data_IF_066231079104
#
_entry.id   IF_066231079104
#
_cell.length_a   1.000
_cell.length_b   1.000
_cell.length_c   1.000
_cell.angle_alpha   90.00
_cell.angle_beta   90.00
_cell.angle_gamma   90.00
#
_symmetry.space_group_name_H-M   'P 1'
#
loop_
_entity.id
_entity.type
_entity.pdbx_description
1 polymer ?
#
# COMPACT_ATOMS: atom_id res chain seq x y z
N UNK A 1 -3.23 1.58 -35.76
CA UNK A 1 -2.09 1.03 -34.65
C UNK A 1 -3.64 -0.21 -34.31
N UNK A 2 -3.04 -1.48 -34.58
CA UNK A 2 -4.48 -2.33 -34.82
C UNK A 2 -4.12 -3.62 -33.43
N UNK A 3 -5.52 -3.30 -33.07
CA UNK A 3 -5.71 -3.44 -31.36
C UNK A 3 -5.00 -5.09 -31.58
N UNK A 4 -4.37 -5.01 -30.23
CA UNK A 4 -4.56 -6.75 -29.41
C UNK A 4 -5.65 -6.95 -28.99
N UNK A 5 -5.84 -8.40 -29.38
CA UNK A 5 -7.23 -9.09 -28.69
C UNK A 5 -7.30 -9.00 -27.22
N UNK A 6 -8.48 -8.68 -26.84
CA UNK A 6 -8.48 -8.81 -25.15
C UNK A 6 -8.62 -10.36 -24.74
N UNK A 7 -8.11 -11.04 -24.99
CA UNK A 7 -8.51 -12.31 -24.41
C UNK A 7 -7.62 -12.34 -23.32
N UNK A 8 -7.94 -12.73 -22.55
CA UNK A 8 -7.26 -12.77 -21.04
C UNK A 8 -6.27 -14.10 -21.07
N UNK A 9 -5.64 -14.02 -21.30
CA UNK A 9 -4.34 -15.66 -21.58
C UNK A 9 -3.81 -15.24 -20.22
N UNK A 10 -4.38 -15.98 -19.69
CA UNK A 10 -3.81 -16.20 -18.29
C UNK A 10 -4.64 -16.51 -16.84
N UNK A 11 -4.21 -17.17 -15.80
CA UNK A 11 -5.11 -17.92 -14.76
C UNK A 11 -5.26 -16.78 -14.56
N UNK A 12 -6.38 -16.97 -13.08
CA UNK A 12 -7.16 -16.22 -12.84
C UNK A 12 -6.06 -16.24 -11.48
N UNK A 13 -6.43 -14.65 -10.39
CA UNK A 13 -5.38 -14.86 -9.35
C UNK A 13 -6.34 -13.67 -8.39
N UNK A 14 -6.45 -14.69 -7.15
CA UNK A 14 -7.23 -14.53 -6.10
C UNK A 14 -6.69 -13.86 -4.78
N UNK A 15 -6.82 -13.15 -4.18
CA UNK A 15 -6.58 -12.63 -2.71
C UNK A 15 -6.98 -13.91 -1.98
N UNK A 16 -6.11 -14.22 -0.88
CA UNK A 16 -6.70 -15.23 0.01
C UNK A 16 -6.75 -15.15 1.87
N UNK A 17 -5.65 -14.39 1.70
CA UNK A 17 -5.29 -13.47 3.22
C UNK A 17 -4.65 -12.29 2.79
N UNK A 18 -4.55 -11.76 4.23
CA UNK A 18 -4.29 -9.96 4.32
C UNK A 18 -3.64 -9.78 5.47
N UNK A 19 -2.56 -9.17 6.07
CA UNK A 19 -2.21 -8.82 6.98
C UNK A 19 -1.85 -7.47 6.94
N UNK A 20 -2.02 -6.23 8.03
CA UNK A 20 -2.47 -4.79 7.47
C UNK A 20 -1.87 -4.58 8.93
N UNK A 21 -0.52 -3.36 9.47
CA UNK A 21 -0.14 -3.13 10.57
C UNK A 21 -0.44 -1.28 10.13
N UNK A 22 -0.73 -0.69 10.74
CA UNK A 22 -1.06 0.81 10.45
C UNK A 22 -1.13 1.53 12.06
N UNK A 23 -1.06 2.51 11.84
CA UNK A 23 -2.02 4.01 13.05
C UNK A 23 -3.18 3.30 13.59
N UNK A 24 -4.21 2.90 12.95
CA UNK A 24 -5.38 2.57 13.08
C UNK A 24 -5.82 1.40 13.74
N UNK A 25 -4.76 0.14 13.57
CA UNK A 25 -4.63 -1.03 13.61
C UNK A 25 -3.42 -1.89 13.52
N UNK A 26 -3.90 -2.77 14.23
CA UNK A 26 -2.85 -4.11 14.24
C UNK A 26 -3.39 -5.74 13.97
N UNK A 27 -3.15 -5.95 12.49
CA UNK A 27 -3.87 -7.38 12.18
C UNK A 27 -5.49 -6.71 11.40
N UNK A 28 -5.78 -7.61 10.73
CA UNK A 28 -7.35 -7.28 9.73
C UNK A 28 -8.42 -6.91 10.81
N UNK A 29 -8.67 -7.01 11.86
CA UNK A 29 -9.63 -6.75 12.55
C UNK A 29 -9.73 -5.38 12.90
N UNK A 30 -8.77 -4.92 13.63
CA UNK A 30 -8.91 -3.72 14.20
C UNK A 30 -8.45 -2.78 13.14
N UNK A 31 -8.16 -3.15 11.97
CA UNK A 31 -7.35 -1.90 10.89
C UNK A 31 -9.67 -2.27 10.08
N UNK A 32 -9.59 -3.06 10.07
CA UNK A 32 -10.90 -2.90 9.54
C UNK A 32 -12.25 -1.90 10.11
N UNK A 33 -12.00 -2.02 12.15
CA UNK A 33 -13.13 -1.21 12.44
C UNK A 33 -12.50 -0.01 12.51
N UNK A 34 -11.51 0.40 12.06
CA UNK A 34 -10.38 1.68 11.89
C UNK A 34 -11.15 2.34 11.03
N UNK A 35 -10.99 1.80 9.67
CA UNK A 35 -11.41 2.15 8.50
C UNK A 35 -13.11 2.54 8.74
N UNK A 36 -14.04 1.55 9.11
CA UNK A 36 -15.35 1.66 9.39
C UNK A 36 -15.73 2.88 10.33
N UNK A 37 -14.88 3.19 11.16
CA UNK A 37 -14.65 4.15 12.14
C UNK A 37 -14.30 5.58 11.53
N UNK A 38 -13.53 5.59 10.97
CA UNK A 38 -12.75 6.75 9.79
C UNK A 38 -11.78 7.06 11.23
N UNK A 39 -11.26 6.29 11.94
CA UNK A 39 -10.55 6.52 12.89
C UNK A 39 -8.92 7.05 12.44
N UNK A 40 -8.68 8.15 12.63
CA UNK A 40 -7.28 8.72 12.71
C UNK A 40 -7.00 9.13 14.03
N UNK A 41 -5.33 8.42 14.18
CA UNK A 41 -4.62 7.90 14.94
C UNK A 41 -3.34 9.21 15.10
N UNK A 42 -3.13 10.72 14.47
CA UNK A 42 -2.48 12.23 14.76
C UNK A 42 -1.75 12.18 15.75
N UNK A 43 -0.42 12.16 15.89
CA UNK A 43 0.38 12.21 17.55
C UNK A 43 1.55 12.87 17.05
N UNK A 44 2.04 13.63 17.73
CA UNK A 44 3.78 13.88 17.86
C UNK A 44 4.64 12.43 17.29
N UNK A 45 5.34 12.69 16.47
CA UNK A 45 6.20 12.45 16.29
C UNK A 45 7.43 11.90 17.50
N UNK A 46 7.40 10.71 17.82
CA UNK A 46 8.36 9.72 18.61
C UNK A 46 9.60 9.34 17.86
N UNK A 47 9.55 9.03 17.03
CA UNK A 47 10.47 8.27 15.99
C UNK A 47 12.15 8.47 15.99
N UNK A 48 12.02 10.06 16.04
CA UNK A 48 13.30 10.57 16.17
C UNK A 48 13.44 11.94 16.58
N UNK A 49 14.43 12.89 16.84
CA UNK A 49 14.26 14.22 17.41
C UNK A 49 13.79 15.21 16.63
N UNK A 50 12.95 16.14 17.34
CA UNK A 50 12.04 16.80 16.44
C UNK A 50 12.12 18.20 16.60
N UNK A 51 13.47 18.30 17.79
CA UNK A 51 14.01 19.71 17.60
C UNK A 51 14.24 20.37 16.61
N UNK A 52 14.21 21.70 16.26
CA UNK A 52 14.12 22.51 15.06
C UNK A 52 13.05 22.34 13.50
N UNK A 53 11.62 21.33 14.17
CA UNK A 53 10.54 21.57 13.13
C UNK A 53 9.91 22.41 14.23
N UNK A 54 9.34 23.51 13.38
CA UNK A 54 7.92 23.97 14.22
C UNK A 54 6.74 22.99 13.94
N UNK A 55 6.41 22.04 13.61
CA UNK A 55 5.67 20.71 13.74
C UNK A 55 6.05 19.58 12.96
N UNK A 56 5.98 18.75 14.05
CA UNK A 56 6.38 17.26 14.07
C UNK A 56 5.10 16.34 14.31
N UNK A 57 4.06 15.93 13.42
CA UNK A 57 3.00 15.09 13.49
C UNK A 57 3.10 14.44 12.72
N UNK A 58 2.25 12.85 12.89
CA UNK A 58 2.79 11.37 12.19
C UNK A 58 1.83 10.49 12.64
N UNK A 59 1.28 9.52 11.82
CA UNK A 59 0.89 8.42 12.32
C UNK A 59 1.63 7.35 12.10
N UNK A 60 2.13 7.30 13.87
CA UNK A 60 2.93 5.87 14.17
C UNK A 60 2.46 5.22 14.82
N UNK A 61 2.62 3.87 14.62
CA UNK A 61 2.07 2.57 14.90
C UNK A 61 2.43 2.57 16.33
N UNK A 62 1.60 1.95 17.28
CA UNK A 62 1.80 2.55 18.57
C UNK A 62 1.11 0.38 18.94
N UNK A 63 1.54 0.39 20.37
CA UNK A 63 1.46 -1.03 20.99
C UNK A 63 1.95 -2.15 20.25
N UNK A 64 2.88 -2.05 18.92
CA UNK A 64 3.30 -3.19 18.57
C UNK A 64 4.09 -3.59 19.26
N UNK A 65 3.90 -5.21 19.05
CA UNK A 65 4.87 -5.65 19.81
C UNK A 65 5.71 -7.01 19.34
N UNK A 66 6.48 -6.85 18.60
CA UNK A 66 7.13 -7.42 17.18
C UNK A 66 7.12 -9.03 17.45
N UNK A 67 7.47 -9.83 18.48
CA UNK A 67 7.47 -11.14 19.40
C UNK A 67 6.26 -11.71 19.88
N UNK A 68 4.98 -10.98 19.28
CA UNK A 68 3.87 -11.85 19.36
C UNK A 68 3.06 -12.67 17.82
N UNK A 69 4.03 -11.92 16.62
CA UNK A 69 4.08 -12.12 15.63
C UNK A 69 5.61 -13.24 14.59
N UNK A 70 6.18 -12.85 15.37
CA UNK A 70 7.55 -12.78 14.23
C UNK A 70 8.31 -14.04 15.56
N UNK A 71 8.16 -15.43 15.23
CA UNK A 71 8.37 -16.87 15.36
C UNK A 71 10.09 -17.20 15.59
N UNK A 72 10.57 -17.33 14.07
CA UNK A 72 11.46 -17.82 13.79
C UNK A 72 12.74 -16.85 13.69
N UNK A 73 12.51 -15.70 13.67
CA UNK A 73 13.35 -14.68 13.41
C UNK A 73 13.76 -13.91 14.96
N UNK A 74 14.82 -13.52 15.00
CA UNK A 74 15.11 -12.41 16.48
C UNK A 74 14.66 -10.87 15.67
N UNK A 75 13.75 -10.76 16.31
CA UNK A 75 13.18 -9.09 16.19
C UNK A 75 13.99 -8.26 16.29
N UNK A 76 15.28 -8.06 17.28
CA UNK A 76 16.18 -7.06 17.53
C UNK A 76 17.56 -7.22 16.44
N UNK A 77 17.61 -8.32 15.64
CA UNK A 77 18.05 -8.39 13.89
C UNK A 77 17.40 -7.96 13.14
N UNK A 78 16.40 -6.95 13.35
CA UNK A 78 15.08 -6.82 12.33
C UNK A 78 15.29 -4.86 12.05
N UNK A 79 15.29 -4.34 11.30
CA UNK A 79 14.97 -2.95 11.22
C UNK A 79 13.26 -3.06 11.51
N UNK A 80 12.73 -1.78 11.90
CA UNK A 80 11.51 -1.32 12.08
C UNK A 80 10.60 -2.10 10.71
N UNK A 81 10.85 -1.41 9.73
CA UNK A 81 9.97 -2.34 8.63
C UNK A 81 10.27 -3.19 8.32
N UNK A 82 11.13 -4.31 8.43
CA UNK A 82 11.69 -5.59 8.54
C UNK A 82 10.38 -5.86 9.24
N UNK A 83 10.25 -5.63 10.84
CA UNK A 83 9.44 -5.92 11.65
C UNK A 83 8.13 -5.86 11.32
N UNK A 84 7.36 -4.97 10.74
CA UNK A 84 6.05 -4.37 10.16
C UNK A 84 6.04 -5.84 9.22
N UNK A 85 6.98 -5.45 8.24
CA UNK A 85 6.94 -6.59 6.73
C UNK A 85 6.48 -7.81 7.11
N UNK A 86 7.27 -8.64 7.86
CA UNK A 86 7.76 -10.24 8.65
C UNK A 86 6.23 -10.09 9.21
N UNK A 87 5.61 -9.36 9.92
CA UNK A 87 4.67 -9.29 11.16
C UNK A 87 3.32 -9.59 10.02
N UNK A 88 2.94 -8.74 9.55
CA UNK A 88 2.15 -8.33 7.98
C UNK A 88 2.21 -9.65 7.23
N UNK A 89 3.16 -10.49 7.03
CA UNK A 89 3.34 -11.53 6.13
C UNK A 89 2.63 -12.58 7.37
N UNK A 90 3.14 -12.79 8.45
CA UNK A 90 2.79 -13.86 9.14
C UNK A 90 1.09 -13.49 9.36
N UNK A 91 0.62 -12.44 9.42
CA UNK A 91 -0.85 -12.20 9.26
C UNK A 91 -1.62 -12.89 8.63
N UNK A 92 -1.37 -12.19 7.43
CA UNK A 92 -1.73 -12.68 5.78
C UNK A 92 -1.78 -14.24 5.77
N UNK A 93 -0.31 -15.03 6.35
CA UNK A 93 -0.34 -16.55 6.18
C UNK A 93 -1.15 -17.04 6.65
N UNK A 94 -1.85 -16.67 7.75
CA UNK A 94 -2.22 -16.94 8.92
C UNK A 94 -3.78 -16.82 8.48
N UNK A 95 -4.44 -15.60 8.28
CA UNK A 95 -5.75 -14.95 7.28
C UNK A 95 -6.33 -16.26 6.49
N UNK A 96 -5.34 -16.18 5.13
CA UNK A 96 -5.30 -17.80 3.88
C UNK A 96 -5.43 -18.74 4.39
N UNK A 97 -4.83 -19.40 6.16
CA UNK A 97 -4.85 -20.62 6.27
C UNK A 97 -4.01 -21.26 5.87
N UNK A 98 -2.67 -20.66 5.10
CA UNK A 98 -1.52 -21.09 5.04
C UNK A 98 -0.64 -21.88 5.92
N UNK A 99 -0.13 -23.21 5.78
CA UNK A 99 0.57 -24.03 6.57
C UNK A 99 1.50 -24.17 6.25
N UNK A 100 3.16 -24.75 7.10
CA UNK A 100 4.41 -24.60 6.37
C UNK A 100 4.32 -25.69 5.24
N UNK A 101 3.96 -26.62 5.67
CA UNK A 101 3.31 -27.79 4.34
C UNK A 101 3.07 -27.37 3.14
N UNK A 102 2.56 -26.22 3.00
CA UNK A 102 1.71 -25.12 1.74
C UNK A 102 3.03 -24.99 0.93
N UNK A 103 3.26 -24.23 2.48
CA UNK A 103 4.31 -23.22 1.60
C UNK A 103 5.64 -24.02 0.89
N UNK A 104 6.01 -25.10 1.34
CA UNK A 104 7.08 -26.08 0.92
C UNK A 104 6.92 -26.85 -0.15
N UNK A 105 5.53 -26.48 -0.71
CA UNK A 105 5.20 -27.76 -2.07
C UNK A 105 5.42 -26.71 -3.15
N UNK A 106 6.01 -25.76 -3.18
CA UNK A 106 6.14 -24.93 -4.47
C UNK A 106 6.96 -23.99 -4.38
N UNK A 107 7.12 -23.38 -5.47
CA UNK A 107 8.29 -22.22 -5.67
C UNK A 107 6.96 -20.91 -5.10
N UNK A 108 7.57 -20.02 -4.22
CA UNK A 108 6.69 -18.94 -3.31
C UNK A 108 7.31 -17.67 -4.25
N UNK A 109 6.49 -16.11 -4.35
CA UNK A 109 7.19 -15.28 -4.46
C UNK A 109 6.82 -14.55 -3.59
N UNK A 110 8.23 -13.61 -3.32
CA UNK A 110 7.50 -12.75 -1.86
C UNK A 110 8.12 -11.17 -2.61
N UNK A 111 7.50 -10.49 -2.93
CA UNK A 111 7.65 -8.99 -3.33
C UNK A 111 7.18 -7.61 -2.60
N UNK A 112 7.96 -7.07 -2.01
CA UNK A 112 7.93 -6.45 -1.19
C UNK A 112 8.08 -4.97 -1.67
N UNK A 113 7.73 -3.67 -1.45
CA UNK A 113 7.40 -2.21 -1.70
C UNK A 113 7.85 -1.64 -0.89
N UNK A 114 8.94 -0.25 -0.91
CA UNK A 114 8.99 0.49 -0.17
C UNK A 114 9.20 1.72 -0.61
N UNK A 115 9.35 2.60 -0.21
CA UNK A 115 10.00 4.22 -0.10
C UNK A 115 11.25 4.00 0.41
N UNK A 116 11.12 3.77 1.81
CA UNK A 116 12.74 4.28 2.78
C UNK A 116 13.61 2.51 3.28
N UNK A 117 12.82 1.78 2.76
CA UNK A 117 13.91 0.23 2.87
C UNK A 117 13.90 0.40 4.55
N UNK A 118 15.09 0.55 5.52
CA UNK A 118 15.64 0.74 6.56
C UNK A 118 15.93 1.73 7.12
N UNK A 119 15.81 3.31 6.40
CA UNK A 119 16.43 3.96 6.61
C UNK A 119 16.43 4.76 7.82
N UNK A 120 15.37 4.39 8.40
CA UNK A 120 15.69 4.73 10.24
C UNK A 120 16.52 4.48 10.69
N UNK A 121 17.26 3.00 10.29
CA UNK A 121 18.39 2.20 10.58
C UNK A 121 19.71 3.09 10.47
N UNK A 122 19.72 3.70 8.94
CA UNK A 122 20.60 4.52 8.69
C UNK A 122 20.87 5.42 9.36
N UNK A 123 19.31 6.63 9.65
CA UNK A 123 19.49 7.59 10.64
C UNK A 123 20.34 7.91 11.89
N UNK A 124 19.98 6.20 12.88
CA UNK A 124 21.00 6.06 13.89
C UNK A 124 22.49 5.62 13.63
N UNK A 125 22.67 5.41 12.20
CA UNK A 125 24.03 4.85 11.78
C UNK A 125 24.72 6.19 12.10
N UNK A 126 23.77 7.32 11.62
CA UNK A 126 24.48 8.81 10.89
C UNK A 126 25.06 9.39 12.50
N UNK A 127 24.01 9.56 13.46
CA UNK A 127 23.89 9.82 14.63
C UNK A 127 25.05 9.18 15.32
N UNK A 128 25.53 7.86 15.10
CA UNK A 128 26.08 7.31 16.14
C UNK A 128 27.65 7.83 15.85
N UNK A 129 27.77 7.93 13.87
CA UNK A 129 29.27 8.18 13.89
C UNK A 129 29.47 9.62 13.58
N UNK A 130 28.41 10.65 13.85
CA UNK A 130 28.34 12.21 14.29
C UNK A 130 28.92 12.43 15.79
N UNK A 131 28.36 11.52 16.99
CA UNK A 131 28.94 11.53 17.97
C UNK A 131 30.02 10.83 18.64
N UNK A 132 30.53 9.89 17.76
CA UNK A 132 32.23 9.23 17.95
C UNK A 132 32.31 8.81 16.28
N UNK A 133 33.38 8.94 16.00
CA UNK A 133 33.76 8.63 14.79
C UNK A 133 33.77 7.04 15.15
N UNK A 134 33.53 6.70 13.97
CA UNK A 134 33.32 4.75 13.63
C UNK A 134 32.77 3.85 14.89
N UNK A 135 31.90 4.89 15.46
CA UNK A 135 31.22 3.88 16.90
C UNK A 135 29.57 3.42 15.90
N UNK A 136 30.02 2.69 15.10
CA UNK A 136 28.45 2.25 14.57
C UNK A 136 28.07 0.82 14.62
N UNK A 137 27.27 1.09 15.45
CA UNK A 137 26.60 -0.72 15.97
C UNK A 137 26.71 -1.49 14.76
N UNK A 138 27.53 -2.88 15.10
CA UNK A 138 27.38 -3.64 13.85
C UNK A 138 25.90 -4.53 13.59
N UNK A 139 24.86 -4.40 14.51
CA UNK A 139 23.73 -5.40 14.61
C UNK A 139 23.04 -4.71 13.80
N UNK A 140 22.82 -2.79 13.86
CA UNK A 140 22.16 -1.77 13.24
C UNK A 140 22.86 -2.14 11.68
N UNK A 141 23.92 -1.90 11.41
CA UNK A 141 24.54 -2.22 10.26
C UNK A 141 24.21 -3.17 9.63
N UNK A 142 24.31 -4.04 10.38
CA UNK A 142 23.80 -5.44 9.14
C UNK A 142 22.27 -5.49 8.70
N UNK A 143 21.45 -4.69 9.29
CA UNK A 143 19.93 -4.61 9.40
C UNK A 143 19.83 -3.93 8.46
N UNK A 144 20.08 -2.78 8.09
CA UNK A 144 19.96 -1.12 7.10
C UNK A 144 19.87 -1.37 5.55
N UNK A 145 20.06 -2.60 5.14
CA UNK A 145 19.55 -3.01 3.49
C UNK A 145 18.63 -2.97 3.90
N UNK A 146 17.75 -2.17 2.38
CA UNK A 146 16.11 -2.77 1.74
C UNK A 146 16.10 -4.06 1.57
N UNK A 147 16.62 -4.77 0.82
CA UNK A 147 16.88 -5.85 0.17
C UNK A 147 15.90 -6.88 1.79
N UNK A 148 16.51 -6.74 2.92
CA UNK A 148 15.47 -7.12 4.15
C UNK A 148 14.25 -7.64 4.37
N UNK A 149 13.72 -6.63 3.68
CA UNK A 149 12.28 -6.31 4.04
C UNK A 149 11.64 -7.79 3.48
N UNK A 150 11.85 -8.47 1.94
CA UNK A 150 11.56 -9.65 1.51
C UNK A 150 12.10 -10.91 2.16
N UNK A 151 13.87 -10.55 2.01
CA UNK A 151 14.30 -11.67 2.49
C UNK A 151 14.10 -12.13 3.42
N UNK A 152 13.90 -11.00 4.45
CA UNK A 152 13.36 -11.81 6.14
C UNK A 152 12.28 -12.27 6.17
N UNK A 153 11.13 -12.01 4.94
CA UNK A 153 9.93 -13.03 4.78
C UNK A 153 10.10 -14.55 5.05
N UNK A 154 11.30 -14.48 3.72
CA UNK A 154 11.29 -15.29 2.77
C UNK A 154 12.39 -16.69 4.44
N UNK A 155 13.20 -15.92 5.10
CA UNK A 155 13.54 -16.47 5.98
C UNK A 155 12.54 -16.85 7.26
N UNK A 156 11.72 -16.10 7.73
CA UNK A 156 10.38 -16.38 8.71
C UNK A 156 9.88 -17.09 8.58
N UNK A 157 9.76 -17.97 7.31
CA UNK A 157 8.63 -18.95 7.05
C UNK A 157 10.23 -20.12 6.53
N UNK A 158 10.98 -19.91 6.64
CA UNK A 158 11.80 -21.12 6.56
C UNK A 158 11.99 -22.06 4.36
N UNK A 159 11.55 -20.63 4.03
CA UNK A 159 11.44 -21.20 2.37
C UNK A 159 12.63 -20.97 2.04
N UNK A 160 13.10 -22.25 0.94
CA UNK A 160 14.00 -22.75 0.19
C UNK A 160 13.91 -22.28 -0.92
N UNK A 161 12.52 -22.34 -1.81
CA UNK A 161 12.08 -22.43 -3.29
C UNK A 161 11.31 -21.22 -3.35
N UNK A 162 12.07 -19.65 -3.36
CA UNK A 162 11.61 -18.84 -3.27
C UNK A 162 12.15 -17.44 -3.91
N UNK A 163 11.63 -16.68 -4.90
CA UNK A 163 11.90 -15.32 -5.19
C UNK A 163 11.72 -14.43 -4.17
N UNK A 164 12.77 -13.55 -3.95
CA UNK A 164 12.57 -12.90 -2.85
C UNK A 164 13.13 -10.82 -3.55
N UNK A 165 11.87 -10.13 -3.87
CA UNK A 165 12.38 -9.28 -4.59
C UNK A 165 11.84 -7.72 -3.48
N UNK A 166 12.75 -6.82 -3.55
CA UNK A 166 12.22 -5.35 -2.53
C UNK A 166 11.93 -4.69 -3.89
N UNK A 167 11.01 -3.87 -3.86
CA UNK A 167 10.84 -2.95 -5.04
C UNK A 167 10.93 -1.25 -4.79
N UNK A 168 11.47 -0.49 -4.82
CA UNK A 168 12.00 0.59 -4.80
C UNK A 168 11.42 1.70 -5.20
N UNK A 169 9.84 1.68 -5.70
CA UNK A 169 9.25 2.80 -6.81
C UNK A 169 8.20 4.02 -5.52
N UNK A 170 9.04 3.83 -4.54
CA UNK A 170 8.31 5.13 -3.66
C UNK A 170 6.84 4.76 -3.36
N UNK A 171 5.91 5.70 -3.06
CA UNK A 171 4.80 5.26 -2.28
C UNK A 171 3.83 4.78 -3.35
N UNK A 172 4.35 4.15 -4.64
CA UNK A 172 3.54 3.02 -5.52
C UNK A 172 3.77 1.80 -5.26
N UNK A 173 4.95 1.92 -4.73
CA UNK A 173 5.75 0.38 -4.76
C UNK A 173 4.75 -0.76 -3.91
N UNK A 174 3.80 -0.67 -3.08
CA UNK A 174 2.92 -1.56 -2.76
C UNK A 174 1.95 -2.19 -4.24
N UNK A 175 1.87 -1.11 -5.00
CA UNK A 175 0.89 -1.62 -6.41
C UNK A 175 2.22 -2.37 -7.49
N UNK A 176 2.97 -1.80 -7.47
CA UNK A 176 3.95 -2.44 -8.19
C UNK A 176 4.22 -4.21 -7.62
N UNK A 177 4.65 -4.24 -6.41
CA UNK A 177 4.03 -5.54 -5.98
C UNK A 177 3.50 -6.34 -6.29
N UNK A 178 1.73 -5.90 -6.07
CA UNK A 178 0.69 -6.44 -6.03
C UNK A 178 1.10 -7.09 -7.64
N UNK A 179 1.17 -5.96 -8.52
CA UNK A 179 1.04 -6.07 -10.09
C UNK A 179 2.22 -7.20 -10.76
N UNK A 180 3.43 -7.17 -9.88
CA UNK A 180 4.90 -8.37 -9.72
C UNK A 180 3.89 -9.30 -9.74
N UNK A 181 3.24 -9.81 -8.71
CA UNK A 181 2.74 -11.01 -8.25
C UNK A 181 1.69 -11.49 -8.58
N UNK A 182 0.77 -10.36 -9.76
CA UNK A 182 -0.33 -11.24 -10.83
C UNK A 182 0.41 -11.73 -11.56
N UNK A 183 1.30 -10.91 -12.15
CA UNK A 183 2.08 -11.88 -13.54
C UNK A 183 2.55 -12.93 -13.15
N UNK A 184 3.77 -13.12 -12.45
CA UNK A 184 4.12 -14.33 -11.78
C UNK A 184 3.02 -15.30 -11.77
N UNK A 185 2.01 -15.05 -11.03
CA UNK A 185 0.88 -15.94 -10.86
C UNK A 185 0.15 -16.33 -12.34
N UNK A 186 -0.24 -15.43 -13.48
CA UNK A 186 -0.70 -15.47 -14.55
C UNK A 186 -0.27 -16.22 -15.73
N UNK A 187 1.51 -16.25 -15.15
CA UNK A 187 2.64 -17.11 -16.71
C UNK A 187 2.14 -18.29 -15.77
N UNK A 188 2.04 -18.59 -14.64
CA UNK A 188 2.32 -19.73 -14.04
C UNK A 188 3.66 -20.28 -13.67
N UNK A 189 4.51 -19.00 -13.18
CA UNK A 189 5.96 -19.25 -12.61
C UNK A 189 5.89 -19.76 -10.77
N UNK A 190 4.74 -18.99 -10.66
CA UNK A 190 4.32 -19.53 -8.96
C UNK A 190 2.67 -19.64 -9.30
N UNK A 191 2.55 -20.47 -8.12
CA UNK A 191 0.74 -20.73 -7.70
C UNK A 191 1.02 -19.74 -6.01
N UNK A 192 1.66 -19.16 -5.43
CA UNK A 192 1.12 -18.55 -4.36
C UNK A 192 2.19 -16.99 -4.78
N UNK A 193 1.99 -16.24 -4.08
CA UNK A 193 2.91 -14.42 -3.37
C UNK A 193 2.13 -14.13 -2.50
N UNK A 194 3.27 -13.75 -1.94
CA UNK A 194 3.04 -12.54 -0.67
C UNK A 194 3.83 -11.36 -1.73
N UNK A 195 2.68 -10.55 -1.68
CA UNK A 195 2.76 -9.17 -2.19
C UNK A 195 2.44 -7.75 -1.34
N UNK A 196 3.37 -6.67 -1.14
CA UNK A 196 2.87 -5.66 -0.49
C UNK A 196 4.01 -4.69 0.08
N UNK A 197 3.75 -3.95 1.03
CA UNK A 197 4.50 -2.89 0.71
C UNK A 197 5.15 -2.57 2.54
N UNK A 198 6.29 -2.51 3.06
CA UNK A 198 6.52 -1.72 4.62
C UNK A 198 7.63 -0.53 4.63
N UNK A 199 7.06 0.29 5.79
CA UNK A 199 8.15 1.59 5.58
C UNK A 199 8.00 1.92 7.14
N UNK A 200 8.62 2.63 7.66
CA UNK A 200 8.98 2.75 9.10
C UNK A 200 9.39 4.60 9.27
N UNK A 201 8.76 5.37 10.40
CA UNK A 201 9.14 6.55 10.02
C UNK A 201 10.10 7.25 10.35
N UNK A 202 11.09 7.69 9.25
CA UNK A 202 11.91 7.87 9.57
C UNK A 202 12.76 9.77 9.54
N UNK A 203 13.83 10.30 9.95
CA UNK A 203 13.79 11.50 10.20
C UNK A 203 14.03 12.09 8.64
N UNK A 204 15.25 11.34 8.13
CA UNK A 204 15.02 11.67 6.47
C UNK A 204 14.23 12.14 5.79
N UNK A 205 13.21 11.02 5.95
CA UNK A 205 12.08 11.43 4.37
C UNK A 205 11.26 12.23 5.46
N UNK A 206 11.02 12.62 6.52
CA UNK A 206 10.49 13.27 7.29
C UNK A 206 11.23 14.86 6.96
N UNK A 207 12.27 15.29 7.30
CA UNK A 207 13.07 16.21 6.87
C UNK A 207 12.77 16.92 5.53
N UNK A 208 12.84 15.93 4.21
CA UNK A 208 12.70 15.79 2.82
C UNK A 208 11.60 16.65 2.59
N UNK A 209 10.24 16.25 2.84
CA UNK A 209 8.59 16.43 2.97
C UNK A 209 8.70 18.02 3.75
N UNK A 210 9.08 17.99 4.89
CA UNK A 210 8.93 19.02 5.28
C UNK A 210 9.69 19.88 4.87
N UNK A 211 11.07 20.54 4.09
CA UNK A 211 11.24 21.12 3.61
C UNK A 211 10.57 21.57 2.15
N UNK A 212 10.30 20.43 1.27
CA UNK A 212 9.22 20.81 0.41
C UNK A 212 8.07 21.32 0.38
N UNK A 213 7.93 21.53 2.35
CA UNK A 213 6.37 22.44 2.14
C UNK A 213 5.30 21.60 1.81
N UNK A 214 5.60 20.26 1.97
CA UNK A 214 4.20 18.96 1.86
C UNK A 214 4.04 18.94 2.86
N UNK A 215 4.51 18.89 4.17
CA UNK A 215 4.01 18.63 5.51
C UNK A 215 2.26 19.00 6.16
N UNK A 216 1.97 18.68 6.68
CA UNK A 216 0.43 19.00 6.97
C UNK A 216 0.89 19.17 8.80
N UNK A 217 0.50 20.79 9.21
CA UNK A 217 0.80 20.80 10.51
C UNK A 217 0.14 19.45 11.74
N UNK A 218 -1.69 19.66 11.07
CA UNK A 218 -2.19 18.58 12.30
C UNK A 218 -2.89 17.80 11.69
N UNK A 219 -3.50 17.56 10.35
CA UNK A 219 -3.99 16.40 9.79
C UNK A 219 -3.81 16.23 8.70
N UNK A 220 -4.09 15.17 7.93
CA UNK A 220 -4.38 15.48 6.35
C UNK A 220 -5.45 15.42 5.88
N UNK A 221 -6.10 16.10 4.55
CA UNK A 221 -7.19 16.47 4.27
C UNK A 221 -7.27 16.23 2.76
N UNK A 222 -7.30 15.05 2.22
CA UNK A 222 -7.02 14.77 1.21
C UNK A 222 -8.34 15.60 0.31
N UNK A 223 -8.49 16.45 -0.65
CA UNK A 223 -9.45 17.05 -1.58
C UNK A 223 -10.20 18.16 -0.79
N UNK A 224 -9.82 18.43 0.29
CA UNK A 224 -10.69 19.76 0.96
C UNK A 224 -9.76 20.33 0.39
N UNK A 225 -10.23 22.16 0.46
CA UNK A 225 -9.98 23.48 -0.12
C UNK A 225 -8.75 23.82 1.10
N UNK A 226 -8.96 23.30 2.06
CA UNK A 226 -8.33 23.59 3.32
C UNK A 226 -6.99 22.70 3.36
N UNK A 227 -6.55 22.02 2.60
CA UNK A 227 -5.60 20.69 2.70
C UNK A 227 -3.93 21.58 2.58
N UNK A 228 -3.64 21.44 3.45
CA UNK A 228 -1.82 21.62 3.82
C UNK A 228 -1.20 20.71 3.28
N UNK A 229 -0.66 19.71 3.36
CA UNK A 229 -0.04 18.82 2.64
C UNK A 229 -0.24 17.00 3.15
N UNK A 230 0.85 16.78 3.31
CA UNK A 230 0.78 15.27 4.05
C UNK A 230 0.85 14.96 5.64
N UNK A 231 0.48 14.33 6.09
CA UNK A 231 0.77 13.27 7.51
C UNK A 231 1.71 12.18 7.25
N UNK A 232 3.31 11.79 7.58
CA UNK A 232 3.42 11.02 7.67
C UNK A 232 3.35 9.80 8.19
N UNK A 233 2.97 8.76 7.64
CA UNK A 233 2.99 7.26 8.62
C UNK A 233 3.83 6.14 8.71
N UNK A 234 3.80 5.22 9.22
CA UNK A 234 4.29 3.58 9.30
C UNK A 234 3.35 2.31 9.08
N UNK A 235 4.16 1.38 8.95
CA UNK A 235 3.16 0.16 8.78
C UNK A 235 3.72 -0.47 7.34
N UNK A 236 3.00 -1.67 7.51
CA UNK A 236 2.63 -2.82 6.29
C UNK A 236 1.69 -2.86 6.06
N UNK A 237 1.35 -3.49 4.48
CA UNK A 237 0.00 -4.28 4.11
C UNK A 237 0.67 -5.06 3.26
N UNK A 238 0.50 -6.91 3.82
CA UNK A 238 0.88 -7.86 3.13
C UNK A 238 0.03 -8.52 2.71
N UNK A 239 -0.58 -8.79 1.19
CA UNK A 239 -1.97 -9.99 0.55
C UNK A 239 -0.83 -11.09 0.47
N UNK A 240 -1.67 -12.04 0.32
CA UNK A 240 -1.57 -13.77 -0.01
C UNK A 240 -1.97 -13.39 -1.58
N UNK A 241 -1.37 -13.58 -2.98
CA UNK A 241 -2.04 -13.49 -3.88
C UNK A 241 -2.02 -15.75 -4.39
N UNK A 242 -3.11 -15.72 -4.81
CA UNK A 242 -2.77 -17.63 -5.52
C UNK A 242 -3.35 -18.05 -6.58
N UNK A 243 -3.24 -18.21 -7.65
CA UNK A 243 -4.41 -18.76 -8.37
C UNK A 243 -5.35 -19.35 -8.06
N UNK A 244 -6.39 -19.10 -8.89
CA UNK A 244 -8.01 -19.67 -8.20
C UNK A 244 -7.52 -20.82 -8.21
N UNK A 245 -7.06 -21.61 -9.15
CA UNK A 245 -7.44 -22.95 -8.96
C UNK A 245 -6.39 -23.63 -7.77
N UNK A 246 -5.29 -23.37 -7.08
CA UNK A 246 -4.75 -23.60 -5.97
C UNK A 246 -5.49 -22.92 -5.01
N UNK A 247 -6.31 -21.72 -5.26
CA UNK A 247 -7.39 -21.67 -3.61
C UNK A 247 -8.19 -22.06 -3.49
N UNK A 248 -9.09 -22.91 -4.44
CA UNK A 248 -10.01 -23.81 -4.89
C UNK A 248 -9.86 -24.82 -4.40
N UNK A 249 -8.99 -25.43 -4.40
CA UNK A 249 -8.45 -26.96 -4.21
C UNK A 249 -7.70 -27.70 -2.77
N UNK A 250 -7.31 -26.04 -1.89
CA UNK A 250 -7.43 -26.40 -0.87
C UNK A 250 -8.47 -25.66 0.01
N UNK A 251 -10.13 -25.42 -0.89
CA UNK A 251 -10.37 -24.80 0.15
C UNK A 251 -10.57 -23.20 0.81
N UNK A 252 -9.51 -22.68 0.45
CA UNK A 252 -9.52 -21.29 0.49
C UNK A 252 -10.81 -20.44 0.53
N UNK A 253 -10.74 -19.45 1.45
CA UNK A 253 -11.23 -18.17 1.62
C UNK A 253 -10.74 -17.08 0.45
N UNK A 254 -12.04 -16.37 0.18
CA UNK A 254 -11.00 -15.40 -1.39
C UNK A 254 -11.87 -14.72 -0.82
N UNK A 255 -10.88 -13.39 -0.37
CA UNK A 255 -11.37 -11.82 -0.48
C UNK A 255 -11.99 -10.97 -1.91
N UNK A 256 -10.98 -11.11 -2.53
CA UNK A 256 -11.31 -10.54 -3.94
C UNK A 256 -10.40 -11.38 -4.84
N UNK A 257 -11.19 -10.91 -6.37
CA UNK A 257 -9.65 -11.22 -7.42
C UNK A 257 -9.00 -10.31 -7.89
N UNK A 258 -8.02 -10.23 -7.92
CA UNK A 258 -7.15 -9.30 -8.55
C UNK A 258 -7.19 -8.84 -10.08
N UNK A 259 -8.13 -8.44 -10.69
CA UNK A 259 -8.58 -8.51 -12.43
C UNK A 259 -7.57 -7.57 -13.24
N UNK A 260 -6.84 -7.02 -12.91
CA UNK A 260 -5.95 -6.06 -13.24
C UNK A 260 -4.80 -5.23 -12.89
N UNK A 261 -4.42 -4.47 -13.81
CA UNK A 261 -3.08 -3.38 -13.11
C UNK A 261 -2.53 -2.84 -14.02
N UNK A 262 -2.36 -1.63 -13.63
CA UNK A 262 -1.31 -0.50 -15.28
C UNK A 262 -0.25 -0.36 -14.31
N UNK A 263 0.91 0.22 -14.93
CA UNK A 263 2.37 0.72 -14.31
C UNK A 263 2.47 1.61 -15.36
N UNK A 264 3.15 2.46 -15.48
CA UNK A 264 4.06 3.68 -16.11
C UNK A 264 4.93 4.55 -15.37
N UNK A 265 5.64 5.35 -15.96
CA UNK A 265 6.48 6.33 -15.54
C UNK A 265 6.18 7.71 -16.17
N UNK A 266 5.71 8.83 -15.70
CA UNK A 266 5.50 10.25 -16.20
C UNK A 266 7.03 10.39 -16.97
N UNK A 267 8.40 10.64 -16.23
CA UNK A 267 9.78 10.88 -16.82
C UNK A 267 9.47 12.08 -17.22
N UNK A 268 8.54 13.01 -16.08
CA UNK A 268 8.74 14.39 -16.25
C UNK A 268 9.48 15.20 -15.16
N UNK A 269 8.72 14.76 -14.18
CA UNK A 269 9.02 15.95 -13.40
C UNK A 269 9.92 15.05 -11.78
N UNK A 270 10.45 15.31 -10.70
CA UNK A 270 10.51 14.95 -9.76
C UNK A 270 9.68 14.80 -8.71
N UNK A 271 8.90 15.80 -8.71
CA UNK A 271 7.73 15.91 -7.32
C UNK A 271 6.12 16.30 -8.19
N UNK A 272 6.30 16.85 -9.22
CA UNK A 272 4.35 17.43 -9.96
C UNK A 272 4.16 15.93 -10.39
N UNK A 273 2.93 15.43 -10.41
CA UNK A 273 2.57 14.62 -11.35
C UNK A 273 2.22 15.11 -12.55
N UNK A 274 2.65 14.36 -13.66
CA UNK A 274 1.64 14.50 -15.14
C UNK A 274 0.34 13.84 -15.20
N UNK A 275 -0.49 14.90 -15.44
CA UNK A 275 -1.87 14.60 -15.48
C UNK A 275 -2.14 13.42 -16.45
N UNK A 276 -2.08 13.53 -17.19
CA UNK A 276 -2.16 12.54 -19.07
C UNK A 276 -1.32 11.08 -18.21
N UNK A 277 -0.22 11.14 -18.10
CA UNK A 277 -0.07 9.86 -17.78
C UNK A 277 -0.26 9.14 -16.07
N UNK A 278 -0.73 9.54 -15.55
CA UNK A 278 -2.06 9.33 -14.65
C UNK A 278 -3.07 8.88 -14.90
N UNK A 279 -3.73 9.83 -15.60
CA UNK A 279 -4.82 9.05 -16.64
C UNK A 279 -4.84 7.91 -17.41
N UNK A 280 -3.58 7.86 -18.28
CA UNK A 280 -2.64 6.65 -18.84
C UNK A 280 -2.86 5.48 -18.33
N UNK A 281 -2.21 5.73 -16.80
CA UNK A 281 -1.76 4.82 -16.02
C UNK A 281 -3.32 3.70 -15.46
N UNK A 282 -4.39 4.48 -15.40
CA UNK A 282 -5.54 3.75 -14.86
C UNK A 282 -6.23 3.64 -16.06
N UNK A 283 -6.38 3.88 -17.73
CA UNK A 283 -6.77 3.39 -18.99
C UNK A 283 -6.07 1.77 -18.85
N UNK A 284 -4.96 1.87 -18.76
CA UNK A 284 -3.92 1.09 -18.72
C UNK A 284 -4.50 -0.41 -17.80
N UNK A 285 -4.72 -0.04 -16.85
CA UNK A 285 -5.38 -0.77 -15.36
C UNK A 285 -7.04 -1.70 -15.89
N UNK A 286 -7.75 -0.56 -16.30
CA UNK A 286 -8.97 -1.01 -16.91
C UNK A 286 -8.86 -1.94 -17.97
N UNK A 287 -7.99 -1.60 -19.01
CA UNK A 287 -8.07 -2.39 -20.90
C UNK A 287 -7.43 -3.70 -19.76
N UNK A 288 -6.21 -3.87 -18.92
CA UNK A 288 -5.57 -5.39 -18.72
C UNK A 288 -6.80 -5.92 -17.68
N UNK A 289 -7.75 -4.92 -17.15
CA UNK A 289 -8.80 -6.18 -16.58
C UNK A 289 -10.39 -6.50 -16.97
N UNK A 290 -9.99 -6.17 -18.17
CA UNK A 290 -10.70 -6.05 -19.15
C UNK A 290 -12.31 -5.74 -19.11
N UNK A 291 -12.37 -4.32 -18.24
CA UNK A 291 -13.54 -3.61 -18.03
C UNK A 291 -13.89 -2.46 -19.28
N UNK A 292 -14.61 -1.93 -18.81
CA UNK A 292 -14.67 -0.43 -18.85
C UNK A 292 -15.02 0.76 -17.73
N UNK A 293 -14.78 1.70 -18.01
CA UNK A 293 -14.46 2.98 -16.71
C UNK A 293 -15.93 2.58 -16.25
N UNK A 294 -16.59 2.24 -16.48
CA UNK A 294 -18.19 2.64 -15.61
C UNK A 294 -18.53 1.54 -15.18
N UNK A 295 -18.08 0.45 -15.24
CA UNK A 295 -17.74 -0.92 -14.34
C UNK A 295 -17.27 -0.60 -12.65
N UNK A 296 -16.57 0.37 -12.88
CA UNK A 296 -15.95 0.45 -11.59
C UNK A 296 -16.93 1.34 -10.71
N UNK A 297 -16.89 0.75 -9.75
CA UNK A 297 -17.79 1.46 -8.45
C UNK A 297 -17.18 2.31 -7.32
N UNK A 298 -15.71 2.28 -6.90
CA UNK A 298 -15.13 2.77 -5.98
C UNK A 298 -13.89 3.41 -6.72
N UNK A 299 -13.03 4.38 -6.29
CA UNK A 299 -11.58 4.77 -6.30
C UNK A 299 -10.75 5.49 -5.03
N UNK A 300 -9.67 3.74 -4.47
CA UNK A 300 -9.22 4.62 -3.87
C UNK A 300 -8.18 5.36 -4.49
N UNK A 301 -8.16 6.85 -3.98
CA UNK A 301 -7.30 7.51 -4.67
C UNK A 301 -5.75 6.92 -3.44
N UNK A 302 -4.95 7.69 -4.25
CA UNK A 302 -3.66 8.14 -3.99
C UNK A 302 -3.77 9.46 -2.82
N UNK A 303 -4.17 10.11 -3.56
CA UNK A 303 -5.11 11.07 -2.25
C UNK A 303 -4.40 12.15 -1.08
N UNK A 304 -3.42 12.70 -1.14
CA UNK A 304 -2.28 12.96 -0.55
C UNK A 304 -2.34 14.05 0.69
N UNK A 305 -3.43 15.26 0.51
CA UNK A 305 -3.33 16.32 1.13
C UNK A 305 -2.82 17.15 0.31
N UNK A 306 -2.00 17.24 -0.60
CA UNK A 306 -0.86 17.92 -0.97
C UNK A 306 -1.81 19.02 -2.58
N UNK A 307 -2.18 19.87 -2.62
CA UNK A 307 -2.55 21.27 -3.50
C UNK A 307 -2.37 20.33 -5.21
N UNK A 308 -0.96 19.89 -5.09
CA UNK A 308 -0.51 19.28 -6.74
C UNK A 308 -1.13 18.13 -7.15
N UNK A 309 -1.15 16.87 -5.97
CA UNK A 309 -1.21 15.99 -6.60
C UNK A 309 -2.48 15.61 -6.98
N UNK A 310 -3.66 16.61 -5.43
CA UNK A 310 -5.09 15.83 -5.29
C UNK A 310 -5.81 17.08 -6.79
N UNK A 311 -5.60 17.83 -7.17
CA UNK A 311 -6.08 18.28 -8.30
C UNK A 311 -5.59 17.82 -9.63
N UNK A 312 -4.73 17.40 -9.16
CA UNK A 312 -4.14 16.20 -10.82
C UNK A 312 -4.57 15.40 -11.07
N UNK A 313 -4.53 14.25 -9.67
CA UNK A 313 -5.68 13.46 -9.82
C UNK A 313 -6.90 13.49 -9.69
N UNK A 314 -7.89 14.28 -9.28
CA UNK A 314 -9.42 14.25 -9.84
C UNK A 314 -9.24 14.68 -11.17
N UNK A 315 -7.98 15.44 -11.87
CA UNK A 315 -8.34 15.92 -12.84
C UNK A 315 -8.29 14.24 -13.89
N UNK A 316 -6.74 13.73 -13.92
CA UNK A 316 -6.92 12.39 -14.32
C UNK A 316 -7.97 11.13 -14.18
N UNK A 317 -8.96 11.51 -12.82
CA UNK A 317 -9.98 10.79 -13.21
C UNK A 317 -11.15 11.48 -13.78
N UNK A 318 -11.50 12.41 -13.66
CA UNK A 318 -12.27 12.99 -14.61
C UNK A 318 -11.99 12.32 -16.32
N UNK A 319 -10.52 12.48 -16.78
CA UNK A 319 -10.55 12.48 -17.84
C UNK A 319 -10.64 10.45 -18.44
N UNK A 320 -10.61 9.91 -17.38
CA UNK A 320 -11.14 8.67 -17.40
C UNK A 320 -12.45 8.40 -17.43
N UNK A 321 -12.80 8.92 -16.75
CA UNK A 321 -14.16 8.49 -16.01
C UNK A 321 -15.69 9.51 -16.28
N UNK A 322 -15.31 10.36 -16.90
CA UNK A 322 -16.14 11.10 -17.13
C UNK A 322 -16.47 12.22 -16.34
N UNK A 323 -17.63 12.72 -16.63
CA UNK A 323 -18.48 13.86 -15.64
C UNK A 323 -19.04 14.00 -14.36
N UNK A 324 -19.13 12.70 -14.09
CA UNK A 324 -19.44 11.85 -13.14
C UNK A 324 -18.67 9.97 -12.52
N UNK A 325 -17.38 10.66 -12.19
CA UNK A 325 -16.70 9.57 -11.70
C UNK A 325 -17.28 9.02 -10.68
N UNK A 326 -16.91 7.65 -10.37
CA UNK A 326 -17.07 6.91 -8.99
C UNK A 326 -16.86 7.64 -7.97
N UNK A 327 -17.14 7.49 -6.79
CA UNK A 327 -16.83 8.10 -5.50
C UNK A 327 -15.37 7.36 -5.34
N UNK A 328 -14.84 8.66 -5.20
CA UNK A 328 -13.18 8.67 -4.64
C UNK A 328 -12.66 8.98 -3.61
N UNK A 329 -11.80 7.93 -2.38
CA UNK A 329 -11.50 8.03 -1.01
C UNK A 329 -10.17 8.12 -1.09
N UNK A 330 -9.79 8.75 -0.12
CA UNK A 330 -8.43 8.68 0.31
C UNK A 330 -8.24 8.21 1.68
N UNK A 331 -7.68 6.82 2.18
CA UNK A 331 -7.49 6.18 3.32
C UNK A 331 -6.15 6.97 3.78
N UNK A 332 -5.25 7.79 3.28
CA UNK A 332 -4.48 8.85 4.13
C UNK A 332 -4.69 9.68 4.83
N UNK A 333 -5.79 10.22 4.79
CA UNK A 333 -7.04 10.97 5.90
C UNK A 333 -6.71 9.92 7.31
N UNK A 334 -6.65 8.86 7.24
CA UNK A 334 -7.04 8.55 8.51
C UNK A 334 -5.17 8.07 8.73
N UNK A 335 -4.96 7.18 7.81
CA UNK A 335 -3.67 6.38 8.07
C UNK A 335 -2.46 7.08 7.94
N UNK A 336 -2.34 8.58 7.45
CA UNK A 336 -1.14 9.24 6.84
C UNK A 336 -0.69 8.69 5.94
N UNK A 337 0.49 9.50 5.21
CA UNK A 337 1.34 8.50 4.11
C UNK A 337 2.36 7.34 4.81
N UNK A 338 1.98 6.31 4.40
CA UNK A 338 3.03 4.95 4.64
C UNK A 338 3.64 4.47 3.82
N UNK A 339 4.33 5.61 3.00
CA UNK A 339 5.26 5.74 2.01
C UNK A 339 4.58 4.10 1.04
N UNK A 340 6.15 3.66 0.78
CA UNK A 340 5.86 2.39 0.25
C UNK A 340 4.67 1.44 1.15
N UNK A 341 4.64 1.40 1.83
CA UNK A 341 3.52 0.37 2.53
C UNK A 341 1.96 1.12 1.84
N UNK A 342 2.01 2.69 1.57
CA UNK A 342 0.39 3.15 1.25
C UNK A 342 -0.59 2.50 0.24
N UNK A 343 -0.27 2.28 -0.78
CA UNK A 343 -0.77 1.41 -1.77
C UNK A 343 -0.95 0.20 -1.19
N UNK A 344 -0.45 -0.79 -0.72
CA UNK A 344 -0.43 -2.05 -0.46
C UNK A 344 -1.48 -1.81 0.92
N UNK A 345 -1.56 -1.11 1.82
CA UNK A 345 -2.26 -0.88 2.78
C UNK A 345 -4.16 -0.59 2.30
N UNK A 346 -4.10 0.32 1.13
CA UNK A 346 -5.14 0.87 0.47
C UNK A 346 -6.01 -0.53 -0.29
N UNK A 347 -4.86 -1.16 -0.82
CA UNK A 347 -5.24 -2.30 -1.61
C UNK A 347 -6.04 -3.65 -0.96
N UNK A 348 -5.70 -3.67 0.85
CA UNK A 348 -6.27 -4.49 1.52
C UNK A 348 -7.76 -3.50 2.12
N UNK A 349 -7.57 -2.21 2.34
CA UNK A 349 -8.87 -1.59 2.34
C UNK A 349 -9.80 -1.86 1.15
N UNK A 350 -9.45 -2.08 0.19
CA UNK A 350 -10.66 -2.15 -0.98
C UNK A 350 -10.88 -3.72 -0.93
N UNK A 351 -10.14 -4.69 -0.93
CA UNK A 351 -10.56 -5.91 -0.42
C UNK A 351 -11.54 -5.90 0.51
N UNK A 352 -11.49 -5.13 1.60
CA UNK A 352 -12.02 -4.95 2.71
C UNK A 352 -13.51 -4.58 2.31
N UNK A 353 -13.66 -3.46 1.63
CA UNK A 353 -15.04 -2.54 1.13
C UNK A 353 -15.68 -3.50 0.23
N UNK A 354 -15.09 -4.32 -0.43
CA UNK A 354 -15.95 -5.23 -1.72
C UNK A 354 -15.88 -6.11 -0.42
N UNK A 355 -15.52 -7.05 0.24
CA UNK A 355 -15.68 -7.95 1.35
C UNK A 355 -17.09 -7.66 2.26
N UNK A 356 -17.29 -6.58 2.53
CA UNK A 356 -17.93 -6.20 3.94
C UNK A 356 -19.23 -5.29 3.69
N UNK A 357 -19.35 -4.69 2.58
CA UNK A 357 -20.31 -4.23 1.69
C UNK A 357 -20.14 -2.87 2.40
N UNK A 358 -19.26 -1.23 2.22
CA UNK A 358 -18.78 -0.16 2.54
C UNK A 358 -17.75 0.39 1.97
N UNK A 359 -17.94 1.83 2.21
CA UNK A 359 -16.95 2.58 1.38
C UNK A 359 -16.20 3.46 2.87
N UNK A 360 -15.07 3.46 3.00
CA UNK A 360 -14.36 4.15 4.02
C UNK A 360 -14.77 5.52 4.12
N UNK A 361 -14.59 6.38 5.04
CA UNK A 361 -14.60 8.05 4.56
C UNK A 361 -13.28 8.54 4.26
N UNK A 362 -13.17 9.73 3.69
CA UNK A 362 -12.24 10.30 3.45
C UNK A 362 -12.06 11.60 5.16
N UNK A 363 -11.68 11.45 5.59
CA UNK A 363 -12.16 11.79 6.80
C UNK A 363 -11.59 13.04 7.51
N UNK A 364 -11.35 13.94 8.25
CA UNK A 364 -11.08 15.60 8.28
C UNK A 364 -11.57 16.50 6.75
N UNK A 365 -12.50 16.22 6.57
CA UNK A 365 -13.00 16.92 5.47
C UNK A 365 -14.02 17.98 5.65
N UNK A 366 -13.57 19.52 5.58
CA UNK A 366 -14.09 20.58 5.62
C UNK A 366 -15.22 21.17 4.38
N UNK A 367 -14.45 20.97 3.60
CA UNK A 367 -14.64 22.10 2.23
C UNK A 367 -14.95 21.24 0.91
N UNK A 368 -14.98 20.89 -0.12
CA UNK A 368 -14.33 20.12 -1.38
C UNK A 368 -13.21 21.27 -2.34
N UNK A 369 -12.47 21.03 -2.48
CA UNK A 369 -11.90 22.53 -3.80
C UNK A 369 -12.43 22.05 -4.59
N UNK A 370 -12.73 23.11 -5.58
CA UNK A 370 -13.65 22.66 -7.23
C UNK A 370 -12.56 22.71 -8.05
N UNK A 371 -11.50 22.48 -7.30
CA UNK A 371 -10.03 21.88 -8.50
C UNK A 371 -10.42 20.36 -8.26
N UNK A 372 -10.76 20.03 -7.51
CA UNK A 372 -11.07 18.73 -6.99
C UNK A 372 -12.47 17.76 -7.33
N UNK A 373 -13.75 18.82 -7.43
CA UNK A 373 -14.61 18.51 -7.86
C UNK A 373 -15.10 16.38 -7.64
N UNK A 374 -15.17 15.98 -6.37
CA UNK A 374 -15.23 14.50 -6.33
C UNK A 374 -15.69 14.28 -5.13
N UNK A 375 -16.97 13.07 -5.18
CA UNK A 375 -17.40 12.83 -4.21
C UNK A 375 -16.48 11.87 -3.03
N UNK A 376 -16.00 12.34 -2.47
CA UNK A 376 -15.08 11.88 -1.24
C UNK A 376 -15.11 10.83 -0.45
N UNK A 377 -16.45 11.25 -0.59
CA UNK A 377 -17.40 9.87 1.33
C UNK A 377 -16.77 10.72 2.66
N UNK A 378 -17.17 12.41 2.99
CA UNK A 378 -16.78 12.68 3.79
C UNK A 378 -17.00 12.52 5.32
N UNK A 379 -15.87 12.18 5.41
CA UNK A 379 -15.96 12.10 7.89
C UNK A 379 -16.73 10.97 7.74
N UNK A 380 -17.95 9.92 6.91
CA UNK A 380 -18.59 8.94 7.18
C UNK A 380 -18.54 7.99 6.68
N UNK A 381 -18.47 6.66 7.20
CA UNK A 381 -18.27 5.68 6.03
C UNK A 381 -20.16 5.15 5.67
N UNK A 382 -20.00 4.69 4.25
CA UNK A 382 -21.24 4.74 3.82
C UNK A 382 -21.68 2.82 3.29
N UNK A 383 -22.51 2.28 3.84
CA UNK A 383 -23.31 1.00 3.15
C UNK A 383 -22.81 1.05 1.68
N UNK A 384 -22.57 0.18 0.72
CA UNK A 384 -22.47 -0.10 -0.27
C UNK A 384 -21.91 -1.06 -1.18
N UNK A 385 -23.06 -1.55 -1.90
CA UNK A 385 -22.86 -2.86 -3.01
C UNK A 385 -21.70 -2.43 -4.16
N UNK A 386 -20.48 -2.79 -3.94
CA UNK A 386 -19.37 -2.89 -4.80
C UNK A 386 -18.72 -4.39 -5.59
N UNK A 387 -18.84 -4.29 -6.50
CA UNK A 387 -18.47 -5.08 -7.52
C UNK A 387 -16.66 -4.66 -8.14
N UNK A 388 -16.40 -3.91 -8.54
CA UNK A 388 -15.32 -3.59 -8.95
C UNK A 388 -14.71 -2.15 -7.78
N UNK A 389 -13.67 -2.28 -8.05
CA UNK A 389 -13.09 -1.14 -6.91
C UNK A 389 -11.46 -0.89 -7.44
N UNK A 390 -10.61 0.27 -7.47
CA UNK A 390 -9.73 0.56 -8.35
C UNK A 390 -8.85 1.54 -7.53
N UNK A 391 -7.45 0.78 -7.15
CA UNK A 391 -6.85 1.15 -6.18
C UNK A 391 -5.63 2.22 -7.18
N UNK A 392 -5.22 3.43 -7.07
CA UNK A 392 -3.89 4.36 -7.48
C UNK A 392 -3.03 4.26 -6.07
N UNK A 393 -1.69 4.22 -6.98
CA UNK A 393 -0.45 4.21 -6.09
C UNK A 393 0.00 5.36 -6.69
N UNK A 394 0.46 6.99 -6.78
CA UNK A 394 1.39 7.45 -7.41
C UNK A 394 2.63 8.17 -6.66
N UNK A 395 3.75 8.33 -7.30
CA UNK A 395 4.84 8.23 -6.45
C UNK A 395 5.99 9.51 -7.16
N UNK A 396 6.80 10.19 -6.01
CA UNK A 396 7.49 10.94 -6.79
C UNK A 396 8.81 10.44 -7.70
N UNK A 397 9.08 11.08 -8.55
CA UNK A 397 9.88 10.11 -9.76
C UNK A 397 8.67 9.61 -11.08
N UNK A 398 7.86 10.00 -10.69
CA UNK A 398 6.52 9.88 -11.72
C UNK A 398 6.38 8.33 -12.02
N UNK A 399 6.39 7.17 -10.85
CA UNK A 399 6.09 6.02 -10.96
C UNK A 399 4.54 6.15 -10.67
N UNK A 400 3.72 5.69 -11.39
CA UNK A 400 2.43 5.69 -11.04
C UNK A 400 1.70 3.63 -11.38
N UNK A 401 1.49 3.20 -10.08
CA UNK A 401 0.54 1.86 -10.57
C UNK A 401 -0.65 2.02 -9.99
N UNK A 402 -1.38 1.43 -10.77
CA UNK A 402 -3.02 1.40 -10.54
C UNK A 402 -3.59 0.30 -10.21
N UNK A 403 -4.15 -0.37 -9.43
CA UNK A 403 -4.66 -2.21 -9.49
C UNK A 403 -6.31 -1.95 -9.12
N UNK A 404 -6.73 -2.90 -10.17
CA UNK A 404 -8.09 -3.58 -10.38
C UNK A 404 -8.24 -4.70 -9.28
N UNK A 405 -9.11 -4.79 -8.30
CA UNK A 405 -9.78 -5.59 -7.50
C UNK A 405 -11.22 -6.10 -7.61
N UNK A 406 -12.33 -6.79 -7.89
CA UNK A 406 -13.22 -7.22 -8.05
C UNK A 406 -13.44 -8.20 -6.61
N UNK A 407 -14.84 -8.39 -6.39
CA UNK A 407 -15.81 -8.68 -5.48
C UNK A 407 -15.90 -11.04 -6.67
N UNK A 408 -15.23 -11.68 -5.53
CA UNK A 408 -15.08 -12.81 -6.21
C UNK A 408 -16.83 -13.28 -6.01
N UNK A 409 -17.69 -13.53 -6.75
CA UNK A 409 -18.73 -14.49 -6.73
C UNK A 409 -18.21 -16.09 -7.13
N UNK A 410 -18.81 -16.64 -5.87
CA UNK A 410 -18.62 -18.47 -6.44
C UNK A 410 -19.35 -18.85 -7.22
N UNK A 411 -20.43 -18.29 -7.78
CA UNK A 411 -21.41 -18.92 -8.31
C UNK A 411 -21.17 -18.17 -9.98
N UNK A 412 -20.15 -18.06 -10.68
CA UNK A 412 -19.40 -17.03 -12.37
C UNK A 412 -18.70 -18.03 -12.42
N UNK A 413 -18.55 -19.37 -12.43
CA UNK A 413 -17.61 -20.02 -12.62
C UNK A 413 -18.19 -20.79 -14.42
#
# INVERSE_FOLDING_TARGET
MTGRPTTRVGRRVVLTGAGAISSIGVGITEFLAGLRAGRSEVRPISAFDTAGFEYANGCEVTGFEPKRWIERLDPEHLGRAAQFTVAAARMAATDAGLRQDTLARGRVLIAVGTTDGETRDLDLLVEQDAAEQGAMDPVIARRASASRLATSVAREFALTDVEAVTIPTACAAGNYAIGYGLDAIRSGEVDLAFCGGGDAICQKTFAGFYRLGTIAPEQCQPFDLNRKGILTGEGAGVLVLESLDSALARGARIHAEILGYGLNCDAYHQVAPLGESVADCMRLAVADAGIEPRDVDLISAHGTGTKANDSTEAKAIHAVFGDRPPRTVSMKSMLGHTMGAASALAAIGCAMALEHGFIPPTVNHVETDPECDLDCVPNESVAADLRIVQNNGLAFGGNNAVVILGRYDRGAA
#
